data_IF_892047973096
#
_entry.id   IF_892047973096
#
_cell.length_a   1.000
_cell.length_b   1.000
_cell.length_c   1.000
_cell.angle_alpha   90.00
_cell.angle_beta   90.00
_cell.angle_gamma   90.00
#
_symmetry.space_group_name_H-M   'P 1'
#
loop_
_entity.id
_entity.type
_entity.pdbx_description
1 polymer ?
#
# COMPACT_ATOMS: atom_id res chain seq x y z
N UNK A 1 9.10 -2.05 15.48
CA UNK A 1 8.78 -2.29 14.06
C UNK A 1 9.91 -2.73 12.91
N UNK A 2 11.13 -3.16 13.16
CA UNK A 2 11.93 -4.68 12.94
C UNK A 2 11.19 -5.85 12.53
N UNK A 3 11.36 -5.97 14.09
CA UNK A 3 10.65 -7.24 14.06
C UNK A 3 9.50 -7.67 13.27
N UNK A 4 8.75 -6.96 13.17
CA UNK A 4 6.72 -7.00 12.68
C UNK A 4 7.58 -7.14 10.99
N UNK A 5 8.22 -6.78 10.27
CA UNK A 5 8.10 -6.82 8.71
C UNK A 5 9.18 -8.35 8.63
N UNK A 6 9.87 -8.71 9.54
CA UNK A 6 10.65 -9.74 9.28
C UNK A 6 9.92 -11.05 9.32
N UNK A 7 8.57 -10.64 10.22
CA UNK A 7 7.52 -11.56 10.81
C UNK A 7 6.73 -11.92 8.87
N UNK A 8 6.65 -10.93 8.36
CA UNK A 8 5.88 -10.95 7.30
C UNK A 8 6.71 -11.37 6.16
N UNK A 9 7.99 -11.84 6.07
CA UNK A 9 8.88 -12.05 4.90
C UNK A 9 8.66 -13.76 5.52
N UNK A 10 8.60 -13.94 6.46
CA UNK A 10 8.19 -15.23 6.91
C UNK A 10 7.18 -16.03 6.93
N UNK A 11 5.90 -15.37 6.80
CA UNK A 11 4.44 -15.72 6.48
C UNK A 11 4.84 -16.53 5.01
N UNK A 12 3.41 -16.91 5.17
CA UNK A 12 3.13 -18.39 4.10
C UNK A 12 2.67 -17.05 3.09
N UNK A 13 3.49 -17.36 2.14
CA UNK A 13 2.82 -16.27 0.98
C UNK A 13 1.62 -16.36 0.43
N UNK A 14 0.82 -15.20 0.22
CA UNK A 14 -0.17 -15.19 -0.07
C UNK A 14 -1.04 -16.10 -1.21
N UNK A 15 -1.58 -17.41 -0.38
CA UNK A 15 -1.75 -19.02 -1.69
C UNK A 15 -3.33 -18.32 -1.89
N UNK A 16 -3.90 -17.83 -1.79
CA UNK A 16 -5.52 -17.68 -1.47
C UNK A 16 -5.97 -16.47 -3.06
N UNK A 17 -6.82 -17.07 -3.37
CA UNK A 17 -7.94 -16.70 -4.20
C UNK A 17 -9.08 -15.60 -3.86
N UNK A 18 -8.38 -15.29 -2.67
CA UNK A 18 -9.44 -14.43 -1.71
C UNK A 18 -9.05 -13.25 -1.94
N UNK A 19 -10.27 -12.20 -2.30
CA UNK A 19 -10.29 -11.19 -2.56
C UNK A 19 -10.55 -10.03 -1.34
N UNK A 20 -9.58 -10.46 -0.16
CA UNK A 20 -9.37 -10.13 1.17
C UNK A 20 -7.95 -9.64 1.24
N UNK A 21 -7.95 -8.40 2.04
CA UNK A 21 -6.56 -8.10 2.59
C UNK A 21 -5.61 -9.19 3.74
N UNK A 22 -4.64 -9.53 3.46
CA UNK A 22 -4.12 -10.44 4.51
C UNK A 22 -3.57 -9.74 5.26
N UNK A 23 -4.08 -10.42 6.74
CA UNK A 23 -3.13 -9.40 7.80
C UNK A 23 -4.35 -8.77 8.09
N UNK A 24 -4.66 -8.12 7.61
CA UNK A 24 -5.54 -6.58 7.90
C UNK A 24 -5.35 -5.61 7.80
N UNK A 25 -3.55 -5.62 6.72
CA UNK A 25 -2.56 -4.83 6.38
C UNK A 25 -3.57 -4.14 4.88
N UNK A 26 -3.69 -2.84 4.38
CA UNK A 26 -3.49 -2.26 3.51
C UNK A 26 -2.35 -1.93 2.76
N UNK A 27 -1.23 -2.08 1.85
CA UNK A 27 0.00 -1.99 1.77
C UNK A 27 0.20 -0.81 0.79
N UNK A 28 -0.90 -0.66 -0.26
CA UNK A 28 -0.77 0.38 -0.86
C UNK A 28 -2.24 1.13 -1.20
N UNK A 29 -2.52 2.25 -1.29
CA UNK A 29 -3.65 3.27 -1.05
C UNK A 29 -3.39 4.31 -1.21
N UNK A 30 -4.67 5.17 -2.41
CA UNK A 30 -4.31 6.16 -2.63
C UNK A 30 -5.47 7.13 -2.04
N UNK A 31 -5.39 7.37 -0.73
CA UNK A 31 -6.92 7.65 0.73
C UNK A 31 -6.26 9.00 1.07
N UNK A 32 -5.06 9.38 1.10
CA UNK A 32 -4.52 10.66 1.33
C UNK A 32 -4.70 11.80 0.72
N UNK A 33 -5.52 12.90 1.12
CA UNK A 33 -6.56 13.28 0.63
C UNK A 33 -5.57 14.72 -0.03
N UNK A 34 -6.37 14.89 -1.37
CA UNK A 34 -6.14 16.28 -2.68
C UNK A 34 -4.22 16.35 -2.90
N UNK A 35 -3.61 15.28 -2.83
CA UNK A 35 -2.02 14.94 -2.82
C UNK A 35 -1.51 14.35 -4.18
N UNK A 36 -3.09 13.46 -4.76
CA UNK A 36 -2.45 12.90 -5.79
C UNK A 36 -3.92 12.83 -6.75
N UNK A 37 -4.46 11.79 -7.62
CA UNK A 37 -5.04 11.61 -8.12
C UNK A 37 -6.56 10.33 -7.53
N UNK A 38 -5.89 10.32 -6.38
CA UNK A 38 -6.73 9.32 -5.78
C UNK A 38 -7.90 10.30 -4.97
N UNK A 39 -7.85 10.07 -3.68
CA UNK A 39 -9.53 11.15 -2.54
C UNK A 39 -9.09 12.01 -2.97
N UNK A 40 -10.03 13.10 -3.02
CA UNK A 40 -9.49 14.52 -3.45
C UNK A 40 -10.46 14.87 -2.07
N UNK A 41 -11.66 14.60 -1.37
CA UNK A 41 -12.05 15.18 -0.42
C UNK A 41 -11.78 14.73 1.18
N UNK A 42 -11.09 15.36 2.24
CA UNK A 42 -11.36 14.45 3.55
C UNK A 42 -12.13 13.97 3.98
N UNK A 43 -13.05 14.47 3.92
CA UNK A 43 -14.74 13.39 4.68
C UNK A 43 -14.70 12.20 3.92
N UNK A 44 -14.23 12.00 2.69
CA UNK A 44 -14.76 10.47 1.78
C UNK A 44 -13.55 9.72 2.24
N UNK A 45 -12.20 10.45 2.58
CA UNK A 45 -11.40 9.83 3.34
C UNK A 45 -11.65 9.06 4.54
N UNK A 46 -11.96 9.98 5.10
CA UNK A 46 -12.26 9.19 6.59
C UNK A 46 -13.53 8.46 6.10
N UNK A 47 -14.25 9.08 5.83
CA UNK A 47 -15.31 7.70 5.20
C UNK A 47 -14.98 6.56 5.16
N UNK A 48 -13.69 6.27 3.73
CA UNK A 48 -13.31 4.99 3.73
C UNK A 48 -12.36 4.22 5.15
N UNK A 49 -11.95 5.06 6.12
CA UNK A 49 -11.27 4.83 7.06
C UNK A 49 -11.96 3.51 7.95
N UNK A 50 -13.54 4.06 8.35
CA UNK A 50 -14.83 4.00 8.78
C UNK A 50 -14.96 2.63 8.38
N UNK A 51 -15.05 2.74 6.64
CA UNK A 51 -15.07 1.02 6.29
C UNK A 51 -14.16 0.14 6.45
N UNK A 52 -13.00 0.57 6.47
CA UNK A 52 -11.76 -0.34 7.11
C UNK A 52 -12.01 -0.93 8.14
N UNK A 53 -11.85 0.00 9.05
CA UNK A 53 -12.04 -0.52 10.37
C UNK A 53 -13.30 -1.78 10.94
N UNK A 54 -14.39 -1.14 10.07
CA UNK A 54 -15.80 -2.03 10.28
C UNK A 54 -15.54 -3.39 9.01
N UNK A 55 -14.61 -3.34 8.29
CA UNK A 55 -13.80 -4.53 7.33
C UNK A 55 -13.15 -5.09 8.56
N UNK A 56 -12.32 -4.93 9.51
CA UNK A 56 -11.47 -5.42 10.05
C UNK A 56 -10.00 -5.45 9.74
N UNK A 57 -9.63 -4.33 9.10
CA UNK A 57 -8.41 -3.38 8.75
C UNK A 57 -8.16 -3.01 9.58
N UNK A 58 -6.40 -3.15 10.00
CA UNK A 58 -5.88 -2.71 11.13
C UNK A 58 -4.78 -1.58 10.90
N UNK A 59 -4.18 -1.82 9.79
CA UNK A 59 -2.93 -1.15 9.25
C UNK A 59 -3.12 -0.81 8.05
N UNK A 60 -2.48 0.56 7.63
CA UNK A 60 -2.69 1.28 6.02
C UNK A 60 -1.74 2.16 5.87
N UNK A 61 -1.26 1.65 4.94
CA UNK A 61 -0.14 2.58 4.03
C UNK A 61 -0.61 3.63 2.85
N UNK A 62 -0.32 5.20 3.49
CA UNK A 62 -1.00 5.82 2.55
C UNK A 62 0.29 5.92 1.63
N UNK A 63 0.17 5.64 0.13
CA UNK A 63 0.95 5.52 -0.94
C UNK A 63 1.17 6.53 -2.36
N UNK A 64 0.45 7.76 -1.76
CA UNK A 64 0.39 8.47 -2.93
C UNK A 64 1.71 8.58 -3.84
N UNK A 65 1.29 8.99 -4.84
CA UNK A 65 1.70 8.76 -6.12
C UNK A 65 3.17 9.86 -5.89
N UNK A 66 4.04 9.57 -6.96
CA UNK A 66 5.01 10.57 -6.90
C UNK A 66 6.12 10.00 -8.33
N UNK A 67 5.29 11.26 -9.48
CA UNK A 67 6.12 11.03 -10.75
C UNK A 67 6.01 12.55 -11.44
N UNK A 68 6.77 12.44 -12.48
CA UNK A 68 7.11 14.12 -13.21
C UNK A 68 5.49 14.76 -13.46
N UNK A 69 4.75 14.29 -13.40
CA UNK A 69 3.29 14.96 -13.34
C UNK A 69 2.74 14.80 -12.48
N UNK A 70 2.72 14.15 -11.43
CA UNK A 70 2.79 14.69 -9.67
C UNK A 70 3.79 14.69 -8.68
N UNK A 71 4.56 15.95 -8.73
CA UNK A 71 5.91 16.05 -8.23
C UNK A 71 5.85 16.12 -6.84
N UNK A 72 5.26 15.42 -6.00
CA UNK A 72 4.70 15.35 -4.37
C UNK A 72 6.31 15.92 -3.73
N UNK A 73 6.32 16.53 -3.26
CA UNK A 73 7.40 16.71 -2.30
C UNK A 73 7.58 15.99 -1.00
N UNK A 74 8.23 15.07 -0.59
CA UNK A 74 8.46 14.14 0.46
C UNK A 74 8.15 14.71 1.81
N UNK A 75 8.33 16.39 2.10
CA UNK A 75 8.52 16.63 3.40
C UNK A 75 6.79 17.29 3.27
N UNK A 76 5.88 17.96 2.15
CA UNK A 76 4.38 18.03 1.84
C UNK A 76 4.10 17.27 1.96
N UNK A 77 4.26 16.07 1.90
CA UNK A 77 3.18 14.29 1.93
C UNK A 77 3.57 14.43 3.61
N UNK A 78 4.66 14.34 3.91
CA UNK A 78 4.39 14.75 5.67
C UNK A 78 3.62 15.68 6.34
N UNK A 79 3.75 16.45 6.17
CA UNK A 79 2.95 17.26 6.30
C UNK A 79 1.07 16.96 6.62
N UNK A 80 1.03 16.99 5.46
CA UNK A 80 -0.82 16.60 4.87
C UNK A 80 -1.28 15.45 5.67
N UNK A 81 0.18 14.46 5.33
CA UNK A 81 -0.54 13.21 6.47
C UNK A 81 -0.41 13.06 7.53
N UNK A 82 0.33 14.07 8.68
CA UNK A 82 0.09 14.75 10.01
C UNK A 82 -1.01 15.08 10.25
N UNK A 83 -1.70 16.08 9.42
CA UNK A 83 -2.33 16.70 9.50
C UNK A 83 -3.98 16.13 9.61
N UNK A 84 -3.70 14.87 8.44
CA UNK A 84 -5.15 13.80 8.22
C UNK A 84 -5.04 13.41 9.27
N UNK A 85 -3.95 12.62 9.82
CA UNK A 85 -4.15 11.34 11.16
C UNK A 85 -4.84 11.73 12.19
N UNK A 86 -4.20 13.58 12.34
CA UNK A 86 -5.06 14.26 13.78
C UNK A 86 -6.50 14.18 13.29
N UNK A 87 -6.87 14.84 12.40
CA UNK A 87 -8.26 14.84 11.90
C UNK A 87 -9.01 12.86 12.09
N UNK A 88 -8.04 12.44 11.55
CA UNK A 88 -8.40 10.88 11.57
C UNK A 88 -8.92 10.06 12.98
N UNK A 89 -7.77 10.53 13.94
CA UNK A 89 -8.30 10.43 15.34
C UNK A 89 -8.86 10.92 16.30
N UNK A 90 -9.29 12.13 15.85
CA UNK A 90 -10.47 13.00 16.58
C UNK A 90 -11.92 12.60 16.08
N UNK A 91 -11.69 12.11 14.76
CA UNK A 91 -13.16 11.60 14.35
C UNK A 91 -12.96 10.15 15.29
N UNK A 92 -12.39 9.37 14.87
CA UNK A 92 -12.26 7.88 16.09
C UNK A 92 -12.55 8.69 17.46
N UNK A 93 -11.86 9.14 17.77
CA UNK A 93 -12.39 9.76 19.78
C UNK A 93 -13.82 10.07 19.75
N UNK A 94 -14.24 10.83 18.70
CA UNK A 94 -15.81 10.72 18.61
C UNK A 94 -16.60 9.89 18.48
N UNK A 95 -16.56 8.93 17.69
CA UNK A 95 -17.40 7.64 17.77
C UNK A 95 -16.96 6.69 18.85
N UNK A 96 -15.95 6.74 19.52
CA UNK A 96 -15.83 5.76 20.45
C UNK A 96 -15.32 6.79 21.93
N UNK A 97 -16.33 7.18 22.30
CA UNK A 97 -16.23 8.30 23.68
C UNK A 97 -15.37 7.04 24.84
N UNK A 98 -16.36 5.78 24.84
CA UNK A 98 -15.37 4.61 25.77
C UNK A 98 -13.93 4.84 25.76
N UNK A 99 -13.15 4.95 24.84
CA UNK A 99 -11.88 4.36 24.89
C UNK A 99 -11.28 5.35 25.62
N UNK A 100 -11.92 6.71 25.59
CA UNK A 100 -10.97 7.77 26.41
C UNK A 100 -11.16 7.27 28.32
N UNK A 101 -12.22 6.30 28.17
CA UNK A 101 -12.86 6.55 29.49
C UNK A 101 -11.95 5.53 30.62
N UNK A 102 -11.05 4.57 30.02
CA UNK A 102 -10.20 3.90 30.27
C UNK A 102 -8.96 4.25 31.10
N UNK A 103 -8.61 5.22 31.44
CA UNK A 103 -7.52 6.07 32.34
C UNK A 103 -8.05 6.18 33.90
N UNK A 104 -8.99 5.36 34.24
CA UNK A 104 -9.16 5.82 35.91
C UNK A 104 -9.69 4.72 36.10
N UNK A 105 -9.00 4.45 37.29
CA UNK A 105 -8.63 3.07 37.77
C UNK A 105 -10.17 2.76 38.61
N UNK A 106 -10.29 1.33 37.98
CA UNK A 106 -11.35 0.59 38.49
C UNK A 106 -12.35 0.38 37.44
N UNK A 107 -12.52 -0.21 36.48
CA UNK A 107 -13.17 -0.59 35.18
C UNK A 107 -13.26 -2.46 35.59
N UNK A 108 -14.64 -2.93 36.02
CA UNK A 108 -15.24 -4.17 35.99
C UNK A 108 -15.05 -4.56 34.56
N UNK A 109 -15.20 -5.80 33.99
CA UNK A 109 -14.86 -6.65 32.64
C UNK A 109 -16.62 -5.71 31.89
N UNK A 110 -15.74 -5.43 31.06
CA UNK A 110 -17.11 -4.87 30.25
C UNK A 110 -16.59 -5.52 28.79
N UNK A 111 -17.81 -6.20 28.39
CA UNK A 111 -17.57 -7.08 26.78
C UNK A 111 -18.15 -5.85 25.19
N UNK A 112 -17.58 -4.55 26.01
CA UNK A 112 -17.24 -3.42 25.10
C UNK A 112 -16.01 -4.08 24.09
N UNK A 113 -16.21 -4.93 22.73
CA UNK A 113 -15.58 -4.52 21.54
C UNK A 113 -14.36 -3.83 21.89
N UNK A 114 -12.98 -3.94 22.28
CA UNK A 114 -11.91 -2.99 22.31
C UNK A 114 -11.42 -2.68 20.85
N UNK A 115 -12.71 -1.49 20.45
CA UNK A 115 -12.11 -0.92 19.52
C UNK A 115 -10.49 0.31 19.63
N UNK A 116 -10.16 -0.03 18.60
CA UNK A 116 -8.86 0.34 18.52
C UNK A 116 -8.62 0.95 17.20
N UNK A 117 -8.03 2.34 16.99
CA UNK A 117 -7.84 3.23 15.35
C UNK A 117 -6.93 2.54 14.59
N UNK A 118 -7.02 2.51 13.38
CA UNK A 118 -6.10 2.00 12.50
C UNK A 118 -4.43 2.51 12.59
N UNK A 119 -3.77 1.88 12.73
CA UNK A 119 -2.58 2.34 12.48
C UNK A 119 -2.16 2.90 11.14
N UNK A 120 -1.78 3.88 11.33
CA UNK A 120 -1.47 5.00 9.73
C UNK A 120 -0.43 5.38 9.65
N UNK A 121 0.23 5.06 8.36
CA UNK A 121 1.44 5.58 8.16
C UNK A 121 1.79 6.07 6.55
N UNK A 122 2.71 6.21 6.51
CA UNK A 122 2.93 7.24 5.14
C UNK A 122 4.16 6.34 4.01
N UNK A 123 3.68 5.98 3.16
CA UNK A 123 5.10 5.64 2.43
C UNK A 123 4.53 6.20 0.71
N UNK A 124 4.96 6.45 -0.36
CA UNK A 124 4.84 6.80 -2.11
C UNK A 124 4.92 5.22 -2.86
N UNK A 125 4.00 5.85 -3.27
CA UNK A 125 4.20 4.71 -5.38
C UNK A 125 5.12 5.48 -5.98
N UNK A 126 5.99 5.55 -6.14
CA UNK A 126 7.30 5.91 -6.89
C UNK A 126 6.83 5.60 -8.53
N UNK A 127 6.65 6.43 -9.63
CA UNK A 127 6.82 5.90 -10.48
C UNK A 127 8.73 6.18 -11.14
N UNK A 128 8.99 4.98 -12.01
CA UNK A 128 10.48 5.06 -12.51
C UNK A 128 10.68 5.58 -13.18
N UNK A 129 10.84 6.96 -13.03
CA UNK A 129 11.24 8.09 -14.44
C UNK A 129 12.02 8.61 -13.85
N UNK A 130 12.26 10.14 -14.42
CA UNK A 130 13.57 10.73 -14.12
C UNK A 130 13.91 11.70 -13.08
N UNK A 131 12.35 12.11 -12.03
CA UNK A 131 12.11 12.39 -10.59
C UNK A 131 12.39 10.91 -10.33
N UNK A 132 12.17 10.16 -10.03
CA UNK A 132 12.72 9.51 -9.58
C UNK A 132 14.20 8.92 -8.99
N UNK A 133 14.42 9.11 -10.67
CA UNK A 133 16.70 9.32 -10.38
C UNK A 133 17.50 9.96 -9.36
N UNK A 134 16.22 11.51 -9.74
CA UNK A 134 17.06 12.59 -9.15
C UNK A 134 17.05 12.56 -7.85
N UNK A 135 15.44 11.97 -7.54
CA UNK A 135 15.42 11.44 -6.06
C UNK A 135 16.24 10.47 -4.78
N UNK A 136 16.38 9.27 -5.68
CA UNK A 136 17.02 8.26 -5.43
C UNK A 136 18.57 8.79 -5.24
N UNK A 137 19.27 9.92 -5.89
CA UNK A 137 20.55 10.01 -5.84
C UNK A 137 20.56 11.11 -4.68
N UNK A 138 19.26 11.68 -4.53
CA UNK A 138 19.69 12.77 -3.12
C UNK A 138 19.23 12.07 -1.69
N UNK A 139 18.53 10.73 -2.08
CA UNK A 139 18.04 10.24 -0.58
C UNK A 139 16.82 10.73 -0.29
N UNK A 140 15.89 11.41 -1.63
CA UNK A 140 14.79 12.14 -0.80
C UNK A 140 13.85 11.46 -1.00
N UNK A 141 13.45 10.08 -0.32
CA UNK A 141 12.48 9.35 -0.71
C UNK A 141 11.69 9.15 0.39
N UNK A 142 10.24 8.33 0.20
CA UNK A 142 9.50 8.16 1.65
C UNK A 142 9.06 6.57 1.75
N UNK A 143 9.98 5.77 1.77
CA UNK A 143 10.10 4.39 2.06
C UNK A 143 9.20 3.54 3.00
N UNK A 144 8.69 2.50 2.35
CA UNK A 144 7.99 1.67 3.30
C UNK A 144 8.82 0.98 4.69
N UNK A 145 8.35 1.20 5.32
CA UNK A 145 9.30 0.69 6.98
C UNK A 145 10.68 1.08 6.56
N UNK A 146 11.21 2.43 6.00
CA UNK A 146 11.98 2.45 6.40
C UNK A 146 13.23 1.84 5.22
N UNK A 147 13.02 0.74 4.71
CA UNK A 147 13.63 0.34 3.58
C UNK A 147 13.25 -0.21 2.61
N UNK A 148 11.68 -0.45 2.38
CA UNK A 148 11.02 -1.02 0.80
C UNK A 148 10.48 0.38 0.52
N UNK A 149 10.47 0.37 -1.41
CA UNK A 149 10.00 1.29 -2.08
C UNK A 149 9.35 0.62 -2.61
N UNK A 150 8.09 1.54 -2.46
CA UNK A 150 6.96 0.93 -3.94
C UNK A 150 7.51 1.59 -4.90
N UNK A 151 7.70 0.60 -6.18
CA UNK A 151 7.94 1.18 -7.53
C UNK A 151 7.14 0.93 -8.37
N UNK A 152 6.53 2.02 -9.21
CA UNK A 152 5.54 0.84 -10.47
C UNK A 152 6.13 2.07 -11.57
N UNK A 153 5.74 1.15 -12.85
CA UNK A 153 6.18 1.20 -14.28
C UNK A 153 4.93 1.83 -15.06
N UNK A 154 5.37 2.67 -16.21
CA UNK A 154 3.97 2.84 -17.40
C UNK A 154 3.71 1.10 -17.75
N UNK A 155 2.37 1.09 -17.99
CA UNK A 155 1.78 -0.09 -18.13
C UNK A 155 2.27 -0.42 -19.64
N UNK A 156 2.54 0.42 -20.00
CA UNK A 156 2.88 0.42 -21.80
C UNK A 156 4.21 -0.31 -21.96
N UNK A 157 5.29 0.15 -21.66
CA UNK A 157 6.61 -0.32 -21.56
C UNK A 157 7.49 -0.17 -20.17
N UNK A 158 8.26 -1.31 -19.85
CA UNK A 158 9.38 -0.33 -19.10
C UNK A 158 10.36 0.92 -19.39
N UNK A 159 10.65 1.42 -18.69
CA UNK A 159 11.90 2.28 -18.70
C UNK A 159 12.76 1.97 -18.79
N UNK A 160 13.81 2.77 -19.82
CA UNK A 160 15.09 2.23 -20.52
C UNK A 160 16.05 2.02 -19.45
N UNK A 161 16.57 1.13 -19.06
CA UNK A 161 17.40 0.34 -18.29
C UNK A 161 16.61 0.06 -17.34
N UNK A 162 15.63 -0.51 -17.13
CA UNK A 162 14.62 -0.56 -16.37
C UNK A 162 15.26 -2.14 -14.87
N UNK A 163 16.26 -2.88 -15.53
CA UNK A 163 16.97 -3.34 -14.20
C UNK A 163 18.20 -2.73 -13.65
N UNK A 164 18.87 -1.92 -14.51
CA UNK A 164 20.19 -1.24 -13.84
C UNK A 164 19.32 -0.04 -13.02
N UNK A 165 18.01 0.13 -13.28
CA UNK A 165 17.27 1.31 -11.91
C UNK A 165 17.38 0.42 -10.95
N UNK A 166 16.52 -0.56 -10.94
CA UNK A 166 16.31 -1.63 -9.82
C UNK A 166 17.75 -2.23 -9.09
N UNK A 167 18.43 -2.31 -9.75
CA UNK A 167 20.05 -1.97 -9.03
C UNK A 167 20.59 -1.43 -8.28
N UNK A 168 20.13 0.33 -8.89
CA UNK A 168 20.79 1.56 -7.86
C UNK A 168 20.21 1.38 -6.85
N UNK A 169 18.09 0.86 -6.72
CA UNK A 169 17.52 1.17 -5.75
C UNK A 169 18.09 0.30 -4.35
N UNK A 170 18.61 -0.88 -4.83
CA UNK A 170 18.94 -1.92 -4.13
C UNK A 170 20.55 -1.57 -3.66
N UNK A 171 21.25 -1.20 -4.25
CA UNK A 171 22.96 -0.17 -3.88
C UNK A 171 22.52 1.13 -3.01
N UNK A 172 21.17 1.70 -2.93
CA UNK A 172 21.33 2.42 -2.12
C UNK A 172 20.61 1.89 -0.45
N UNK A 173 20.63 0.81 -0.66
CA UNK A 173 20.35 0.15 0.67
C UNK A 173 18.79 -0.46 0.71
N UNK A 174 17.82 0.30 -0.15
CA UNK A 174 16.43 -0.06 0.05
C UNK A 174 15.92 -1.52 -0.72
N UNK A 175 15.15 -2.30 -0.70
CA UNK A 175 13.99 -3.48 -0.74
C UNK A 175 13.38 -2.72 -2.31
N UNK A 176 13.31 -2.98 -3.43
CA UNK A 176 11.62 -2.63 -4.36
C UNK A 176 11.21 -3.73 -4.09
N UNK A 177 9.87 -2.89 -3.88
CA UNK A 177 8.42 -3.69 -4.40
C UNK A 177 8.20 -3.23 -5.99
N UNK A 178 7.90 -4.20 -6.26
CA UNK A 178 6.96 -3.72 -7.92
C UNK A 178 5.72 -3.53 -8.05
N UNK A 179 4.93 -2.43 -7.82
CA UNK A 179 3.68 -2.33 -8.07
C UNK A 179 2.77 -3.54 -8.66
N UNK A 180 1.47 -3.86 -8.50
CA UNK A 180 0.54 -4.13 -9.42
C UNK A 180 1.70 -5.13 -10.16
N UNK A 181 2.22 -5.41 -10.66
CA UNK A 181 2.85 -6.64 -11.94
C UNK A 181 2.19 -7.20 -12.79
N UNK A 182 0.85 -7.96 -12.54
CA UNK A 182 -0.16 -8.23 -13.21
C UNK A 182 -0.54 -7.04 -14.00
N UNK A 183 -0.38 -5.84 -14.22
CA UNK A 183 -0.72 -4.71 -15.20
C UNK A 183 0.24 -4.48 -16.28
N UNK A 184 1.64 -4.94 -16.08
CA UNK A 184 2.48 -5.04 -17.00
C UNK A 184 2.42 -5.85 -18.00
N UNK A 185 1.47 -6.10 -19.09
CA UNK A 185 1.31 -7.20 -20.08
C UNK A 185 2.42 -7.53 -21.20
N UNK A 186 3.32 -6.58 -21.10
CA UNK A 186 4.42 -6.21 -22.45
C UNK A 186 5.47 -7.64 -21.08
N UNK A 187 5.27 -8.23 -20.39
CA UNK A 187 6.36 -9.00 -19.49
C UNK A 187 5.93 -9.99 -19.49
N UNK A 188 7.25 -11.48 -20.12
CA UNK A 188 6.61 -12.39 -20.01
C UNK A 188 6.85 -13.59 -18.56
N UNK A 189 6.69 -14.60 -18.46
CA UNK A 189 6.81 -15.65 -17.07
C UNK A 189 8.40 -15.22 -17.04
N UNK A 190 9.22 -15.44 -17.77
CA UNK A 190 10.98 -15.41 -17.67
C UNK A 190 11.08 -13.87 -17.28
N UNK A 191 10.52 -12.71 -17.43
CA UNK A 191 11.10 -11.47 -16.69
C UNK A 191 10.68 -11.58 -15.58
N UNK A 192 9.10 -12.22 -15.26
CA UNK A 192 8.76 -11.93 -13.65
C UNK A 192 10.01 -13.18 -12.71
N UNK A 193 10.09 -13.99 -13.34
CA UNK A 193 11.07 -14.92 -12.91
C UNK A 193 13.04 -14.15 -12.39
N UNK A 194 13.14 -13.40 -13.27
CA UNK A 194 14.04 -12.70 -13.52
C UNK A 194 13.80 -12.06 -12.11
N UNK A 195 13.29 -10.74 -12.25
CA UNK A 195 12.65 -9.92 -11.36
C UNK A 195 12.94 -10.77 -9.55
N UNK A 196 12.21 -11.69 -9.57
CA UNK A 196 12.16 -12.72 -8.60
C UNK A 196 13.60 -13.11 -8.12
N UNK A 197 14.60 -13.26 -8.95
CA UNK A 197 15.63 -13.91 -8.53
C UNK A 197 16.41 -12.86 -8.39
N UNK A 198 16.36 -11.53 -8.65
CA UNK A 198 17.22 -10.27 -8.17
C UNK A 198 16.72 -9.68 -6.91
N UNK A 199 15.71 -10.33 -6.37
CA UNK A 199 15.38 -9.87 -5.23
C UNK A 199 14.17 -9.05 -5.40
N UNK A 200 13.54 -8.64 -6.10
CA UNK A 200 12.51 -7.87 -6.21
C UNK A 200 10.95 -8.39 -6.16
N UNK A 201 10.45 -7.81 -4.66
CA UNK A 201 9.47 -8.43 -3.94
C UNK A 201 8.17 -7.60 -5.08
N UNK A 202 7.02 -8.48 -4.61
CA UNK A 202 5.63 -7.78 -5.89
C UNK A 202 4.76 -8.07 -5.00
N UNK A 203 3.92 -6.25 -5.21
CA UNK A 203 2.67 -6.55 -4.80
C UNK A 203 1.25 -6.33 -5.56
N UNK A 204 0.28 -7.63 -4.95
CA UNK A 204 -0.69 -7.64 -5.83
C UNK A 204 -1.98 -6.42 -5.62
N UNK A 205 -2.49 -6.09 -6.33
CA UNK A 205 -3.52 -4.96 -6.33
C UNK A 205 -4.55 -6.06 -6.56
N UNK A 206 -5.54 -5.41 -5.30
CA UNK A 206 -7.07 -6.80 -4.89
C UNK A 206 -7.52 -6.92 -5.91
N UNK A 207 -7.99 -5.47 -6.06
CA UNK A 207 -9.27 -5.92 -6.91
C UNK A 207 -8.58 -6.44 -8.71
N UNK A 208 -7.48 -6.28 -8.64
CA UNK A 208 -7.09 -7.33 -9.94
C UNK A 208 -7.82 -8.50 -10.20
N UNK A 209 -8.24 -9.38 -9.34
CA UNK A 209 -8.60 -10.98 -8.75
C UNK A 209 -10.35 -10.69 -9.44
N UNK A 210 -10.83 -9.35 -9.51
CA UNK A 210 -12.30 -9.30 -9.33
C UNK A 210 -12.55 -8.65 -10.86
N UNK A 211 -11.08 -8.46 -11.93
CA UNK A 211 -11.23 -7.58 -12.74
C UNK A 211 -11.38 -6.40 -13.07
N UNK A 212 -11.09 -5.72 -12.19
CA UNK A 212 -11.41 -3.76 -12.43
C UNK A 212 -10.65 -3.70 -13.40
N UNK A 213 -9.40 -3.89 -13.62
CA UNK A 213 -8.07 -3.42 -14.84
C UNK A 213 -8.18 -4.44 -16.04
N UNK A 214 -9.90 -5.06 -15.97
CA UNK A 214 -9.91 -5.37 -17.56
C UNK A 214 -9.24 -7.25 -17.02
N UNK A 215 -10.26 -8.35 -17.84
CA UNK A 215 -10.09 -9.52 -18.07
C UNK A 215 -8.80 -9.60 -18.54
N UNK A 216 -7.73 -8.97 -19.38
CA UNK A 216 -6.50 -9.73 -19.35
C UNK A 216 -5.36 -9.45 -18.06
N UNK A 217 -5.75 -8.58 -17.62
CA UNK A 217 -4.88 -8.10 -16.36
C UNK A 217 -5.24 -9.05 -15.09
N UNK A 218 -6.81 -9.52 -14.70
CA UNK A 218 -7.27 -10.57 -14.34
C UNK A 218 -6.78 -12.08 -14.43
N UNK A 219 -6.69 -12.22 -15.67
CA UNK A 219 -6.04 -13.28 -16.50
C UNK A 219 -4.19 -13.45 -15.33
N UNK A 220 -3.56 -12.80 -15.94
CA UNK A 220 -2.09 -12.31 -15.76
C UNK A 220 -1.86 -12.21 -14.00
N UNK A 221 -3.01 -12.00 -13.39
CA UNK A 221 -2.96 -11.68 -11.68
C UNK A 221 -3.30 -13.54 -11.42
N UNK A 222 -4.13 -13.86 -12.10
CA UNK A 222 -4.38 -15.46 -11.85
C UNK A 222 -3.31 -16.30 -11.56
N UNK A 223 -2.66 -16.06 -13.34
CA UNK A 223 -0.92 -16.83 -13.86
C UNK A 223 -0.28 -16.39 -12.21
N UNK A 224 0.45 -15.39 -12.10
CA UNK A 224 1.19 -14.78 -10.64
C UNK A 224 0.89 -15.39 -9.53
N UNK A 225 -0.05 -15.66 -9.34
CA UNK A 225 -0.61 -16.16 -7.95
C UNK A 225 -0.35 -17.67 -8.02
N UNK A 226 -0.99 -18.47 -9.25
CA UNK A 226 -0.32 -19.93 -9.46
C UNK A 226 1.35 -20.32 -9.83
N UNK A 227 1.87 -18.94 -9.75
CA UNK A 227 3.49 -19.20 -9.84
C UNK A 227 4.02 -18.64 -8.64
N UNK A 228 3.07 -18.57 -7.41
CA UNK A 228 3.64 -18.14 -6.10
C UNK A 228 4.40 -16.69 -6.22
N UNK A 229 4.13 -16.08 -7.16
CA UNK A 229 5.15 -14.79 -7.13
C UNK A 229 5.00 -12.99 -6.50
N UNK A 230 3.68 -13.18 -5.81
CA UNK A 230 3.54 -12.00 -4.48
C UNK A 230 3.80 -12.24 -3.21
N UNK A 231 4.44 -11.08 -2.68
CA UNK A 231 4.42 -11.15 -1.59
C UNK A 231 3.64 -10.13 -0.95
N UNK A 232 3.36 -9.23 -1.45
CA UNK A 232 2.60 -8.20 -0.22
C UNK A 232 0.91 -8.02 -1.62
N UNK A 233 -0.19 -7.55 -0.69
CA UNK A 233 -1.48 -7.08 -0.95
C UNK A 233 -2.00 -5.80 -0.84
N UNK A 234 -2.28 -4.52 -2.08
CA UNK A 234 -2.80 -3.51 -1.69
C UNK A 234 -4.08 -3.59 -2.26
N UNK A 235 -4.77 -2.26 -1.52
CA UNK A 235 -6.02 -2.10 -2.32
C UNK A 235 -5.68 -1.65 -4.32
N UNK A 236 -4.41 -0.67 -3.77
CA UNK A 236 -4.62 0.47 -5.42
C UNK A 236 -5.72 1.23 -5.43
N UNK A 237 -6.57 1.99 -4.04
CA UNK A 237 -7.82 2.47 -3.83
C UNK A 237 -7.78 3.74 -4.13
N UNK A 238 -8.33 4.28 -5.00
CA UNK A 238 -8.45 5.75 -5.66
C UNK A 238 -9.95 6.38 -5.23
N UNK A 239 -11.42 5.79 -4.71
CA UNK A 239 -12.22 5.89 -5.18
C UNK A 239 -13.15 5.28 -3.72
N UNK A 240 -13.86 5.89 -3.01
CA UNK A 240 -14.39 5.43 -2.49
C UNK A 240 -15.31 4.37 -2.59
N UNK A 241 -15.44 3.09 -2.06
CA UNK A 241 -15.64 1.63 -2.15
C UNK A 241 -16.85 1.14 -1.19
N UNK A 242 -17.65 0.69 -1.28
CA UNK A 242 -18.61 0.53 -0.75
C UNK A 242 -18.78 -1.40 -0.40
N UNK A 243 -18.04 -1.64 -1.56
CA UNK A 243 -17.39 -3.09 -1.47
C UNK A 243 -16.99 -3.98 -0.29
N UNK A 244 -17.86 -4.84 0.48
CA UNK A 244 -16.95 -4.98 1.76
C UNK A 244 -15.75 -5.71 1.78
N UNK A 245 -14.31 -4.99 2.03
CA UNK A 245 -13.52 -5.67 2.40
C UNK A 245 -13.03 -6.97 3.13
N UNK A 246 -14.46 -7.36 3.57
CA UNK A 246 -14.71 -8.14 4.46
C UNK A 246 -14.07 -9.60 3.51
N UNK A 247 -13.23 -10.26 4.95
CA UNK A 247 -12.46 -11.90 4.58
C UNK A 247 -13.94 -12.57 4.95
N UNK A 248 -14.22 -13.07 3.76
CA UNK A 248 -15.38 -14.31 3.85
C UNK A 248 -14.39 -16.05 4.31
#
# INVERSE_FOLDING_TARGET
>A
MFKFFQKILHQKKPSGSTCSLPDGIDYHCHILPGVDDGFQDPEKSLEQLRIYEASGIREVWFTPHIMEDVPNEPEELRWVFEDFKEKYLQDFARRHPECQASGAEGAKQSTATDAQPLLLHLAAENMLDALFERRLKAGNLLPLAEKYLLVETSIFAPPMNFRGLLERIKNKGYTPILAHPERYLYMKKEDYEALKAQGILFQRNLYSLRGQYGERVQKRCRQLLKWQMYDFVGTDLHRLTSAGLASS
#
